data_IF_741470189662
#
_entry.id   IF_741470189662
#
_cell.length_a   1.000
_cell.length_b   1.000
_cell.length_c   1.000
_cell.angle_alpha   90.00
_cell.angle_beta   90.00
_cell.angle_gamma   90.00
#
_symmetry.space_group_name_H-M   'P 1'
#
loop_
_entity.id
_entity.type
_entity.pdbx_description
1 polymer ?
#
# COMPACT_ATOMS: atom_id res chain seq x y z
N UNK A 1 5.07 12.28 29.86
CA UNK A 1 4.88 12.28 28.41
C UNK A 1 5.57 10.78 27.94
N UNK A 2 5.45 9.81 27.91
CA UNK A 2 6.66 8.93 27.25
C UNK A 2 5.53 8.80 25.48
N UNK A 3 6.62 8.87 25.08
CA UNK A 3 7.26 8.68 23.64
C UNK A 3 7.86 7.35 24.18
N UNK A 4 7.52 5.79 24.47
CA UNK A 4 8.39 5.18 24.93
C UNK A 4 8.04 4.12 23.63
N UNK A 5 9.00 3.60 22.71
CA UNK A 5 8.77 2.56 21.68
C UNK A 5 7.10 3.03 20.67
N UNK A 6 7.50 3.87 19.56
CA UNK A 6 7.04 3.19 18.22
C UNK A 6 7.63 2.48 17.89
N UNK A 7 7.13 1.09 18.40
CA UNK A 7 7.80 -0.09 18.39
C UNK A 7 8.54 -0.43 16.87
N UNK A 8 9.66 -0.64 16.65
CA UNK A 8 10.85 -0.67 15.78
C UNK A 8 9.99 -1.70 14.77
N UNK A 9 9.61 -2.68 15.57
CA UNK A 9 8.81 -3.68 15.13
C UNK A 9 7.88 -3.56 13.71
N UNK A 10 6.61 -2.44 14.63
CA UNK A 10 5.96 -2.20 14.13
C UNK A 10 6.48 -1.17 12.55
N UNK A 11 7.41 -0.19 12.55
CA UNK A 11 8.09 0.14 11.44
C UNK A 11 8.46 -0.56 10.62
N UNK A 12 9.35 -1.51 11.09
CA UNK A 12 9.97 -2.37 9.89
C UNK A 12 8.75 -3.19 9.10
N UNK A 13 7.20 -3.89 9.90
CA UNK A 13 6.67 -4.22 9.81
C UNK A 13 5.65 -3.75 8.34
N UNK A 14 5.61 -2.04 8.63
CA UNK A 14 5.02 -1.09 7.65
C UNK A 14 5.76 -0.84 6.30
N UNK A 15 7.36 -1.20 6.43
CA UNK A 15 8.34 -0.82 5.67
C UNK A 15 7.99 -2.37 4.65
N UNK A 16 8.18 -3.42 5.62
CA UNK A 16 8.28 -4.53 4.39
C UNK A 16 6.85 -5.21 4.02
N UNK A 17 5.84 -4.40 4.34
CA UNK A 17 4.01 -4.29 3.82
C UNK A 17 4.18 -3.47 2.43
N UNK A 18 4.39 -2.48 2.99
CA UNK A 18 5.01 -1.30 1.54
C UNK A 18 5.56 -1.74 0.75
N UNK A 19 7.04 -2.28 0.56
CA UNK A 19 7.94 -3.29 0.00
C UNK A 19 7.05 -4.03 -0.97
N UNK A 20 6.37 -5.18 0.03
CA UNK A 20 5.45 -6.04 -0.90
C UNK A 20 4.65 -6.06 -1.95
N UNK A 21 3.76 -4.49 -1.69
CA UNK A 21 2.99 -3.69 -2.05
C UNK A 21 3.26 -3.32 -3.21
N UNK A 22 4.57 -2.79 -3.04
CA UNK A 22 5.23 -1.85 -4.17
C UNK A 22 5.85 -2.81 -5.42
N UNK A 23 5.88 -4.20 -4.94
CA UNK A 23 6.26 -5.19 -6.43
C UNK A 23 5.66 -5.87 -6.42
N UNK A 24 3.96 -6.05 -5.64
CA UNK A 24 3.10 -6.66 -6.68
C UNK A 24 2.29 -5.50 -7.27
N UNK A 25 2.04 -4.46 -7.33
CA UNK A 25 1.55 -3.25 -8.19
C UNK A 25 2.55 -3.46 -9.40
N UNK A 26 3.83 -3.15 -8.76
CA UNK A 26 4.58 -2.84 -9.98
C UNK A 26 4.43 -4.04 -11.48
N UNK A 27 4.67 -5.05 -10.79
CA UNK A 27 4.19 -6.45 -11.52
C UNK A 27 3.03 -6.58 -12.16
N UNK A 28 1.72 -6.06 -11.63
CA UNK A 28 0.52 -5.97 -11.83
C UNK A 28 0.43 -4.99 -13.48
N UNK A 29 1.23 -3.52 -13.00
CA UNK A 29 0.98 -2.18 -14.09
C UNK A 29 1.84 -2.52 -15.14
N UNK A 30 3.17 -3.40 -15.16
CA UNK A 30 3.78 -3.92 -16.50
C UNK A 30 3.43 -5.49 -16.87
N UNK A 31 2.54 -6.23 -16.50
CA UNK A 31 1.77 -7.14 -17.06
C UNK A 31 1.17 -7.01 -18.36
N UNK A 32 1.52 -7.12 -19.31
CA UNK A 32 1.24 -7.00 -20.91
C UNK A 32 2.15 -5.45 -21.37
N UNK A 33 2.53 -5.07 -20.93
CA UNK A 33 3.31 -3.85 -20.96
C UNK A 33 4.54 -4.29 -21.99
N UNK A 34 4.59 -3.35 -22.80
CA UNK A 34 6.13 -3.40 -23.39
C UNK A 34 7.63 -3.41 -22.75
N UNK A 35 7.21 -2.66 -21.50
CA UNK A 35 8.47 -2.40 -20.91
C UNK A 35 8.39 -3.36 -19.43
N UNK A 36 8.27 -4.68 -19.63
CA UNK A 36 7.88 -5.66 -19.20
C UNK A 36 9.35 -5.96 -19.34
N UNK A 37 10.18 -5.95 -18.19
CA UNK A 37 11.44 -6.05 -17.85
C UNK A 37 12.23 -6.14 -16.24
N UNK A 38 13.20 -6.87 -16.24
CA UNK A 38 13.85 -7.32 -14.85
C UNK A 38 13.94 -5.18 -13.98
N UNK A 39 14.46 -4.45 -15.11
CA UNK A 39 15.07 -2.84 -14.74
C UNK A 39 13.48 -2.15 -14.83
N UNK A 40 12.29 -2.47 -15.15
CA UNK A 40 11.13 -1.59 -15.59
C UNK A 40 10.54 -2.14 -14.20
N UNK A 41 10.32 -3.10 -13.47
CA UNK A 41 9.67 -3.77 -12.24
C UNK A 41 10.81 -2.98 -11.10
N UNK A 42 11.72 -3.25 -11.42
CA UNK A 42 12.71 -2.51 -9.97
C UNK A 42 12.27 -1.03 -10.07
N UNK A 43 12.34 -0.26 -11.29
CA UNK A 43 12.03 1.37 -11.31
C UNK A 43 10.57 1.57 -10.30
N UNK A 44 9.80 0.41 -11.14
CA UNK A 44 8.43 0.72 -10.47
C UNK A 44 8.32 0.53 -9.59
N UNK A 45 8.94 -0.59 -8.74
CA UNK A 45 8.89 -0.79 -7.82
C UNK A 45 9.32 0.61 -6.53
N UNK A 46 10.39 0.69 -7.14
CA UNK A 46 11.04 2.13 -6.45
C UNK A 46 10.22 3.17 -6.27
N UNK A 47 9.37 3.65 -7.41
CA UNK A 47 8.48 4.96 -7.55
C UNK A 47 7.41 4.38 -6.46
N UNK A 48 6.75 3.48 -6.37
CA UNK A 48 5.66 2.67 -5.92
C UNK A 48 5.63 2.55 -4.50
N UNK A 49 7.32 2.56 -3.98
CA UNK A 49 7.63 2.28 -2.78
C UNK A 49 7.94 3.49 -2.11
N UNK A 50 8.72 4.36 -2.83
CA UNK A 50 8.26 5.84 -1.93
C UNK A 50 6.85 6.51 -2.00
N UNK A 51 6.37 6.13 -2.64
CA UNK A 51 4.81 6.98 -2.40
C UNK A 51 4.11 6.27 -0.99
N UNK A 52 4.15 5.01 -0.84
CA UNK A 52 3.92 4.07 0.22
C UNK A 52 4.70 4.84 1.22
N UNK A 53 5.93 5.00 1.54
CA UNK A 53 6.24 5.51 2.48
C UNK A 53 6.00 6.23 3.01
N UNK A 54 5.85 7.71 2.44
CA UNK A 54 5.28 8.95 2.55
C UNK A 54 3.82 9.11 2.66
N UNK A 55 2.78 8.11 2.46
CA UNK A 55 1.57 7.81 2.26
C UNK A 55 1.20 6.71 3.01
N UNK A 56 1.37 5.45 2.94
CA UNK A 56 0.77 4.26 3.28
C UNK A 56 1.23 4.00 4.32
N UNK A 57 2.84 4.20 4.67
CA UNK A 57 3.13 3.19 5.95
C UNK A 57 3.03 4.33 7.48
N UNK A 58 3.16 5.73 7.29
CA UNK A 58 2.24 6.56 8.19
C UNK A 58 1.14 6.40 8.55
N UNK A 59 -0.03 6.28 7.29
CA UNK A 59 -1.41 5.63 7.56
C UNK A 59 -1.62 4.50 8.54
N UNK A 60 -0.65 3.37 8.25
CA UNK A 60 -0.57 1.74 8.80
C UNK A 60 -0.29 1.83 10.41
N UNK A 61 0.69 2.94 10.41
CA UNK A 61 1.19 3.21 11.78
C UNK A 61 0.23 3.55 12.63
N UNK A 62 -0.79 4.77 11.84
CA UNK A 62 -2.06 5.47 12.58
C UNK A 62 -3.10 4.60 12.68
N UNK A 63 -3.58 3.74 12.18
CA UNK A 63 -4.02 2.75 12.10
C UNK A 63 -3.79 1.49 12.75
N UNK A 64 -2.90 1.53 13.06
CA UNK A 64 -2.79 0.56 14.06
C UNK A 64 -2.43 0.85 15.46
N UNK A 65 -2.48 1.99 15.54
CA UNK A 65 -2.77 2.32 17.22
C UNK A 65 -3.92 1.88 17.53
N UNK A 66 -5.41 1.65 16.81
CA UNK A 66 -6.19 0.89 17.71
C UNK A 66 -6.78 -0.12 16.56
N UNK A 67 -5.91 -1.28 16.96
CA UNK A 67 -6.23 -2.39 15.80
C UNK A 67 -7.55 -3.38 15.55
N UNK A 68 -8.07 -3.30 14.94
CA UNK A 68 -9.39 -3.96 14.23
C UNK A 68 -9.37 -4.88 13.74
N UNK A 69 -9.51 -6.06 13.76
CA UNK A 69 -9.00 -7.17 12.82
C UNK A 69 -10.23 -7.03 11.99
N UNK A 70 -9.68 -6.85 10.59
CA UNK A 70 -10.57 -7.11 9.34
C UNK A 70 -11.94 -6.08 9.12
N UNK A 71 -11.37 -5.01 9.83
CA UNK A 71 -12.28 -3.78 9.75
C UNK A 71 -12.65 -3.48 8.69
N UNK A 72 -13.91 -3.09 8.05
CA UNK A 72 -14.78 -2.82 7.03
C UNK A 72 -14.12 -1.50 6.91
N UNK A 73 -14.28 -0.62 7.40
CA UNK A 73 -13.64 0.73 7.93
C UNK A 73 -12.21 0.95 7.34
N UNK A 74 -11.73 0.21 7.64
CA UNK A 74 -9.95 -0.09 7.02
C UNK A 74 -9.55 -0.24 6.06
N UNK A 75 -10.57 -1.18 5.39
CA UNK A 75 -10.93 -1.41 4.09
C UNK A 75 -11.43 0.46 2.81
N UNK A 76 -12.11 0.39 3.80
CA UNK A 76 -12.70 1.73 2.84
C UNK A 76 -11.41 2.98 3.34
N UNK A 77 -10.84 2.86 3.80
CA UNK A 77 -9.59 3.87 4.20
C UNK A 77 -8.47 3.55 3.07
N UNK A 78 -8.32 1.85 3.26
CA UNK A 78 -6.83 1.89 2.31
C UNK A 78 -7.16 1.95 1.03
N UNK A 79 -8.70 2.21 0.66
CA UNK A 79 -9.44 1.88 -0.80
C UNK A 79 -9.03 3.56 -1.24
N UNK A 80 -9.70 4.62 -0.35
CA UNK A 80 -9.40 5.78 -0.51
C UNK A 80 -7.94 6.13 -1.23
N UNK A 81 -6.86 5.44 0.00
CA UNK A 81 -5.58 6.30 -0.23
C UNK A 81 -4.87 5.38 -1.56
N UNK A 82 -5.27 3.85 -1.96
CA UNK A 82 -4.49 3.58 -3.00
C UNK A 82 -5.26 3.81 -4.23
N UNK A 83 -6.30 4.26 -4.49
CA UNK A 83 -7.07 5.01 -5.17
C UNK A 83 -6.29 6.76 -5.66
N UNK A 84 -5.54 7.36 -4.39
CA UNK A 84 -4.97 8.53 -4.53
C UNK A 84 -3.54 7.94 -5.06
N UNK A 85 -2.74 7.35 -4.51
CA UNK A 85 -1.57 6.71 -4.97
C UNK A 85 -1.35 6.85 -6.10
N UNK A 86 -2.40 5.48 -6.70
CA UNK A 86 -2.55 5.08 -8.16
C UNK A 86 -2.80 6.28 -9.09
N UNK A 87 -3.75 7.25 -8.68
CA UNK A 87 -4.14 8.26 -9.51
C UNK A 87 -3.25 8.96 -9.71
N UNK A 88 -2.39 9.29 -8.68
CA UNK A 88 -0.75 10.49 -8.64
C UNK A 88 0.07 9.89 -9.98
N UNK A 89 0.53 8.74 -9.31
CA UNK A 89 1.24 7.59 -10.31
C UNK A 89 0.99 7.68 -11.40
N UNK A 90 -0.60 7.57 -12.20
CA UNK A 90 -1.13 7.61 -13.33
C UNK A 90 -0.57 8.90 -14.34
N UNK A 91 -0.91 10.29 -13.44
CA UNK A 91 -1.02 11.43 -13.66
C UNK A 91 0.64 11.61 -14.27
N UNK A 92 1.72 11.31 -13.39
CA UNK A 92 2.84 11.47 -13.14
C UNK A 92 3.34 10.77 -14.84
N UNK A 93 2.61 9.88 -15.07
CA UNK A 93 3.06 8.91 -16.38
C UNK A 93 2.23 9.03 -17.34
N UNK A 94 1.15 10.56 -17.47
CA UNK A 94 0.62 10.92 -18.77
C UNK A 94 -0.63 10.59 -18.85
N UNK A 95 -1.06 9.60 -18.23
CA UNK A 95 -2.70 8.84 -18.47
C UNK A 95 -3.35 9.94 -18.37
N UNK A 96 -4.25 10.82 -19.33
CA UNK A 96 -5.16 11.86 -19.37
C UNK A 96 -6.59 11.87 -19.05
N UNK A 97 -6.93 10.29 -18.08
CA UNK A 97 -8.37 9.89 -17.88
C UNK A 97 -8.24 8.58 -17.05
N UNK A 98 -7.50 8.89 -16.15
CA UNK A 98 -7.33 7.48 -15.12
C UNK A 98 -8.21 6.65 -14.71
N UNK A 99 -9.18 7.45 -14.14
CA UNK A 99 -11.01 7.31 -13.49
C UNK A 99 -11.32 6.55 -15.15
N UNK A 100 -11.27 6.40 -15.60
CA UNK A 100 -11.70 5.96 -17.23
C UNK A 100 -11.13 4.15 -17.64
N UNK A 101 -10.18 4.22 -16.99
CA UNK A 101 -9.61 2.43 -17.52
C UNK A 101 -10.33 1.77 -16.59
N UNK A 102 -10.61 0.52 -17.08
CA UNK A 102 -11.00 -0.86 -15.74
C UNK A 102 -9.62 -1.10 -14.95
N UNK A 103 -8.51 -1.54 -15.71
CA UNK A 103 -7.06 -1.49 -15.37
C UNK A 103 -6.90 -0.98 -14.11
N UNK A 104 -7.42 0.60 -14.11
CA UNK A 104 -6.88 1.53 -12.87
C UNK A 104 -7.87 1.06 -11.83
N UNK A 105 -8.94 0.96 -11.95
CA UNK A 105 -9.82 0.10 -11.29
C UNK A 105 -9.44 -0.84 -10.02
N UNK A 106 -8.79 -1.89 -11.27
CA UNK A 106 -8.67 -3.17 -10.74
C UNK A 106 -7.29 -3.21 -10.12
N UNK A 107 -6.72 -2.50 -10.37
CA UNK A 107 -5.00 -2.46 -9.64
C UNK A 107 -5.16 -2.06 -8.22
N UNK A 108 -5.88 -0.18 -8.38
CA UNK A 108 -6.17 0.30 -6.78
C UNK A 108 -7.21 -0.69 -5.96
N UNK A 109 -7.92 -1.63 -6.30
CA UNK A 109 -8.77 -2.04 -5.51
C UNK A 109 -7.82 -3.30 -4.86
N UNK A 110 -7.38 -4.23 -5.83
CA UNK A 110 -6.21 -5.01 -5.73
C UNK A 110 -5.28 -4.32 -4.88
N UNK A 111 -4.69 -3.46 -4.76
CA UNK A 111 -3.66 -2.95 -3.45
C UNK A 111 -4.21 -2.71 -2.65
N UNK A 112 -5.70 -2.19 -2.37
CA UNK A 112 -6.52 -1.93 -1.15
C UNK A 112 -6.52 -2.74 -0.49
N UNK A 113 -7.07 -4.02 -1.01
CA UNK A 113 -7.13 -5.24 -0.51
C UNK A 113 -6.24 -5.87 -0.10
N UNK A 114 -4.40 -6.03 -0.50
CA UNK A 114 -3.38 -6.62 -0.32
C UNK A 114 -3.03 -5.87 1.19
N UNK A 115 -3.33 -4.50 0.92
CA UNK A 115 -2.95 -3.36 2.28
C UNK A 115 -3.63 -4.15 3.67
N UNK A 116 -5.01 -4.06 3.08
CA UNK A 116 -5.98 -4.50 4.27
C UNK A 116 -6.10 -6.18 5.22
N UNK A 117 -5.28 -7.17 3.74
CA UNK A 117 -5.02 -8.37 4.20
C UNK A 117 -3.51 -8.32 5.23
N UNK A 118 -2.48 -7.79 4.87
CA UNK A 118 -1.16 -7.49 5.43
C UNK A 118 -1.20 -6.78 6.40
N UNK A 119 -1.66 -5.66 6.37
CA UNK A 119 -2.11 -4.76 7.65
C UNK A 119 -2.63 -6.02 8.79
N UNK A 120 -3.79 -6.41 8.32
CA UNK A 120 -4.75 -7.54 9.26
C UNK A 120 -3.46 -8.83 10.03
N UNK A 121 -3.08 -9.18 8.84
CA UNK A 121 -2.22 -10.26 9.47
C UNK A 121 -0.93 -10.21 9.90
N UNK A 122 -0.09 -8.79 9.68
CA UNK A 122 1.25 -8.83 10.30
C UNK A 122 1.17 -7.32 11.33
N UNK A 123 0.57 -6.83 10.92
CA UNK A 123 0.47 -5.78 12.12
C UNK A 123 -0.56 -5.95 13.44
N UNK A 124 -1.88 -6.56 13.10
CA UNK A 124 -2.58 -6.80 14.19
C UNK A 124 -2.31 -7.53 15.22
N UNK A 125 -1.30 -7.72 15.55
CA UNK A 125 -0.54 -8.90 17.05
C UNK A 125 -1.85 -8.77 17.64
N UNK A 126 -2.40 -9.62 18.95
CA UNK A 126 -3.05 -9.54 19.58
C UNK A 126 -2.68 -8.48 20.67
N UNK A 127 -3.67 -7.79 21.22
CA UNK A 127 -3.16 -6.97 22.49
C UNK A 127 -4.07 -7.57 23.18
N UNK A 128 -3.12 -8.93 23.53
CA UNK A 128 -3.69 -9.53 24.65
C UNK A 128 -3.89 -8.96 25.85
N UNK A 129 -5.37 -8.58 26.05
CA UNK A 129 -5.54 -8.20 26.59
C UNK A 129 -5.01 -8.94 28.62
N UNK A 130 -4.47 -8.59 28.71
CA UNK A 130 -4.30 -8.13 30.51
C UNK A 130 -5.39 -8.30 31.26
#
# INVERSE_FOLDING_TARGET
>A
MQLKSVDIDMIARSLLTSLISAIFVSMLQLIGSPYFSFFGILIFTCIFFCFYLVIASPLQIFLNQRPKKFSILYLAIYNVFSGVITGIVAMIFGIKNPFHSSEFYFLFIMCAFLFWIVDSILLQKKMNKH
#
